data_IF_213565502522
#
_entry.id   IF_213565502522
#
_cell.length_a   1.000
_cell.length_b   1.000
_cell.length_c   1.000
_cell.angle_alpha   90.00
_cell.angle_beta   90.00
_cell.angle_gamma   90.00
#
_symmetry.space_group_name_H-M   'P 1'
#
loop_
_entity.id
_entity.type
_entity.pdbx_description
1 polymer ?
#
# COMPACT_ATOMS: atom_id res chain seq x y z
N UNK A 1 -9.29 0.47 8.05
CA UNK A 1 -8.96 -0.99 7.93
C UNK A 1 -9.32 -1.96 9.08
N UNK A 2 -9.68 -3.02 8.97
CA UNK A 2 -9.82 -3.84 10.37
C UNK A 2 -8.44 -4.18 11.67
N UNK A 3 -7.15 -4.20 10.73
CA UNK A 3 -6.00 -3.86 11.20
C UNK A 3 -5.87 -2.84 12.31
N UNK A 4 -6.56 -1.89 11.74
CA UNK A 4 -6.40 -0.16 12.61
C UNK A 4 -7.40 -0.45 13.36
N UNK A 5 -8.26 -0.72 13.63
CA UNK A 5 -9.60 -1.38 14.02
C UNK A 5 -9.40 -2.09 15.45
N UNK A 6 -8.36 -3.04 15.72
CA UNK A 6 -7.93 -4.12 16.37
C UNK A 6 -6.95 -2.91 17.24
N UNK A 7 -5.69 -3.04 16.61
CA UNK A 7 -4.76 -1.76 17.40
C UNK A 7 -5.42 -0.69 18.30
N UNK A 8 -6.30 -0.01 17.94
CA UNK A 8 -7.22 1.15 18.56
C UNK A 8 -8.00 0.24 19.29
N UNK A 9 -8.30 -0.63 19.60
CA UNK A 9 -8.96 -1.25 20.35
C UNK A 9 -8.07 -1.80 21.47
N UNK A 10 -6.98 -2.39 21.29
CA UNK A 10 -5.62 -3.12 22.13
C UNK A 10 -5.09 -2.21 23.06
N UNK A 11 -4.83 -0.84 22.27
CA UNK A 11 -4.48 0.46 22.89
C UNK A 11 -5.20 1.02 23.72
N UNK A 12 -6.62 1.18 23.65
CA UNK A 12 -7.57 1.94 24.55
C UNK A 12 -7.04 1.70 26.03
N UNK A 13 -7.35 3.03 26.50
CA UNK A 13 -7.02 3.28 28.08
C UNK A 13 -5.22 3.48 28.35
N UNK A 14 -4.36 3.08 27.43
CA UNK A 14 -3.41 3.33 27.73
C UNK A 14 -2.56 5.01 27.57
N UNK A 15 -2.44 5.35 28.88
CA UNK A 15 -1.90 6.80 28.47
C UNK A 15 -0.87 6.76 27.66
N UNK A 16 -0.32 6.74 27.61
CA UNK A 16 0.90 6.77 26.45
C UNK A 16 0.91 6.41 25.03
N UNK A 17 -0.28 5.63 24.60
CA UNK A 17 -0.58 5.32 23.41
C UNK A 17 -1.89 5.65 22.97
N UNK A 18 -3.15 6.11 23.86
CA UNK A 18 -4.31 6.00 23.51
C UNK A 18 -4.97 7.26 23.02
N UNK A 19 -3.88 8.24 22.55
CA UNK A 19 -3.47 9.46 22.10
C UNK A 19 -2.87 9.66 20.78
N UNK A 20 -1.98 8.39 20.28
CA UNK A 20 -1.74 8.94 19.48
C UNK A 20 -2.46 8.10 18.28
N UNK A 21 -1.95 8.67 16.74
CA UNK A 21 -3.13 8.40 15.90
C UNK A 21 -2.44 6.69 15.30
N UNK A 22 -3.25 6.13 14.89
CA UNK A 22 -2.79 4.35 14.58
C UNK A 22 -3.43 5.00 12.61
N UNK A 23 -2.34 4.31 12.52
CA UNK A 23 -2.34 3.95 11.08
C UNK A 23 -1.94 2.75 10.54
N UNK A 24 -2.76 2.27 9.13
CA UNK A 24 -2.46 0.85 8.48
C UNK A 24 -1.92 1.17 7.56
N UNK A 25 -0.65 0.13 7.23
CA UNK A 25 0.20 -0.12 5.90
C UNK A 25 -0.40 -1.79 5.48
N UNK A 26 -0.49 -1.76 4.33
CA UNK A 26 -0.73 -2.85 3.85
C UNK A 26 -0.23 -3.09 2.12
N UNK A 27 0.58 -3.80 1.76
CA UNK A 27 1.24 -3.81 0.41
C UNK A 27 -0.37 -4.82 0.03
N UNK A 28 -0.34 -4.53 -1.93
CA UNK A 28 -1.30 -5.35 -2.57
C UNK A 28 -0.59 -6.77 -2.89
N UNK A 29 -0.65 -8.37 -2.93
CA UNK A 29 0.24 -9.34 -3.60
C UNK A 29 -0.65 -9.87 -4.76
N UNK A 30 -1.46 -9.36 -4.75
CA UNK A 30 -2.27 -10.49 -6.40
C UNK A 30 -2.56 -8.48 -7.05
N UNK A 31 -2.30 -8.50 -8.09
CA UNK A 31 -1.68 -7.14 -9.00
C UNK A 31 -1.59 -7.84 -10.08
N UNK A 32 -2.19 -8.85 -10.83
CA UNK A 32 -2.25 -9.38 -12.25
C UNK A 32 -0.68 -9.62 -12.75
N UNK A 33 0.22 -10.53 -11.85
CA UNK A 33 1.46 -10.84 -12.11
C UNK A 33 2.25 -9.61 -12.87
N UNK A 34 3.38 -9.84 -13.04
CA UNK A 34 4.50 -8.93 -13.60
C UNK A 34 4.20 -9.21 -15.56
N UNK A 35 3.59 -10.36 -15.71
CA UNK A 35 3.69 -10.44 -17.57
C UNK A 35 2.04 -10.39 -17.96
N UNK A 36 1.46 -9.64 -16.89
CA UNK A 36 0.24 -9.13 -17.40
C UNK A 36 -0.97 -10.69 -17.56
N UNK A 37 -0.69 -11.02 -16.49
CA UNK A 37 -1.40 -12.32 -16.22
C UNK A 37 -2.65 -12.39 -15.58
N UNK A 38 -3.62 -12.04 -16.36
CA UNK A 38 -5.15 -11.72 -15.35
C UNK A 38 -6.01 -12.96 -14.45
N UNK A 39 -4.96 -14.14 -14.60
CA UNK A 39 -5.11 -15.02 -13.48
C UNK A 39 -5.00 -14.74 -11.60
N UNK A 40 -3.45 -13.56 -11.88
CA UNK A 40 -3.45 -13.00 -10.54
C UNK A 40 -3.67 -12.12 -9.88
N UNK A 41 -5.34 -11.75 -10.04
CA UNK A 41 -5.90 -11.05 -9.31
C UNK A 41 -6.58 -11.87 -8.11
N UNK A 42 -7.50 -11.39 -7.59
CA UNK A 42 -8.18 -11.57 -6.11
C UNK A 42 -9.32 -11.45 -7.22
N UNK A 43 -10.22 -12.83 -7.16
CA UNK A 43 -11.78 -12.62 -8.14
C UNK A 43 -12.47 -12.90 -6.77
N UNK A 44 -13.32 -11.92 -6.73
CA UNK A 44 -14.69 -12.32 -5.50
C UNK A 44 -15.92 -12.36 -5.93
N UNK A 45 -16.29 -13.21 -6.33
CA UNK A 45 -17.86 -13.41 -6.98
C UNK A 45 -18.76 -12.69 -6.04
N UNK A 46 -19.80 -11.94 -6.67
CA UNK A 46 -20.87 -11.50 -5.87
C UNK A 46 -21.68 -12.58 -4.98
N UNK A 47 -22.03 -12.43 -4.11
CA UNK A 47 -22.71 -13.45 -3.10
C UNK A 47 -22.54 -13.05 -1.30
N UNK A 48 -21.96 -14.73 -0.65
CA UNK A 48 -21.26 -14.20 0.88
C UNK A 48 -19.54 -14.19 0.61
N UNK A 49 -19.24 -13.71 1.41
CA UNK A 49 -17.80 -13.88 1.71
C UNK A 49 -17.39 -15.10 2.39
N UNK A 50 -16.74 -15.78 1.93
CA UNK A 50 -15.77 -17.01 2.34
C UNK A 50 -14.78 -17.12 2.58
N UNK A 51 -14.17 -17.81 3.63
CA UNK A 51 -12.97 -17.70 4.25
C UNK A 51 -11.74 -17.98 3.18
N UNK A 52 -12.19 -18.60 2.22
CA UNK A 52 -11.35 -18.60 0.86
C UNK A 52 -11.18 -17.23 0.71
N UNK A 53 -11.95 -16.47 0.19
CA UNK A 53 -11.85 -15.21 -0.29
C UNK A 53 -11.07 -13.76 0.73
N UNK A 54 -10.87 -14.15 2.31
CA UNK A 54 -10.06 -13.77 3.01
C UNK A 54 -8.46 -14.46 3.01
N UNK A 55 -8.57 -15.37 2.36
CA UNK A 55 -7.20 -15.70 2.30
C UNK A 55 -6.59 -15.65 1.00
N UNK A 56 -7.32 -15.53 -0.08
CA UNK A 56 -7.15 -15.16 -1.29
C UNK A 56 -6.37 -13.64 -1.55
N UNK A 57 -6.73 -12.79 -0.24
CA UNK A 57 -6.40 -11.70 0.02
C UNK A 57 -5.20 -11.58 0.20
N UNK A 58 -4.71 -12.50 1.17
CA UNK A 58 -3.48 -12.67 1.77
C UNK A 58 -2.67 -13.27 1.71
N UNK A 59 -2.01 -13.52 1.09
CA UNK A 59 -1.52 -14.42 0.62
C UNK A 59 -0.06 -15.32 1.90
N UNK A 60 0.39 -14.55 1.86
CA UNK A 60 1.42 -15.11 2.96
C UNK A 60 0.95 -15.31 4.62
N UNK A 61 1.40 -15.75 5.67
CA UNK A 61 1.20 -16.03 6.72
C UNK A 61 2.23 -15.10 7.43
N UNK A 62 2.26 -13.43 6.83
CA UNK A 62 2.76 -12.35 8.12
C UNK A 62 2.29 -12.12 9.59
N UNK A 63 2.99 -11.65 10.31
CA UNK A 63 2.42 -11.41 11.65
C UNK A 63 2.00 -9.99 11.72
N UNK A 64 1.03 -9.62 12.29
CA UNK A 64 0.35 -8.03 12.51
C UNK A 64 1.34 -7.69 13.44
N UNK A 65 2.82 -6.82 13.08
CA UNK A 65 3.25 -5.84 14.50
C UNK A 65 3.10 -4.33 14.14
N UNK A 66 2.96 -3.94 15.49
CA UNK A 66 2.58 -2.75 15.54
C UNK A 66 4.17 -1.75 15.92
N UNK A 67 3.85 -0.34 15.77
CA UNK A 67 5.23 0.38 15.81
C UNK A 67 5.19 2.02 15.76
N UNK A 68 6.14 2.27 16.87
CA UNK A 68 5.68 3.55 16.87
C UNK A 68 6.32 4.67 15.90
N UNK A 69 6.31 5.40 15.25
CA UNK A 69 6.92 6.20 14.08
C UNK A 69 6.28 7.96 14.16
N UNK A 70 7.62 8.57 13.68
CA UNK A 70 7.90 9.77 13.77
C UNK A 70 6.90 9.95 12.86
N UNK A 71 6.59 11.55 12.05
CA UNK A 71 6.08 11.76 10.58
C UNK A 71 6.91 11.78 9.72
N UNK A 72 8.41 12.05 9.95
CA UNK A 72 9.41 11.59 9.06
C UNK A 72 9.73 10.49 8.62
N UNK A 73 9.40 9.24 9.49
CA UNK A 73 9.61 8.14 9.06
C UNK A 73 8.31 7.56 7.98
N UNK A 74 7.09 7.76 8.83
CA UNK A 74 6.10 7.45 7.54
C UNK A 74 5.60 8.06 6.32
N UNK A 75 6.78 9.44 6.37
CA UNK A 75 6.67 9.93 5.09
C UNK A 75 7.91 8.89 3.69
N UNK A 76 9.25 9.26 5.13
CA UNK A 76 10.23 8.34 3.82
C UNK A 76 10.10 6.69 3.90
N UNK A 77 8.94 5.89 4.18
CA UNK A 77 7.56 5.06 3.76
C UNK A 77 7.21 5.19 2.43
N UNK A 78 6.52 6.58 2.52
CA UNK A 78 5.58 6.55 1.19
C UNK A 78 6.66 6.55 0.03
N UNK A 79 7.61 7.36 0.57
CA UNK A 79 8.65 7.53 -0.82
C UNK A 79 8.99 6.73 -0.95
N UNK A 80 9.68 5.27 -0.40
CA UNK A 80 9.66 4.07 -0.38
C UNK A 80 8.77 2.99 -1.52
N UNK A 81 7.49 3.33 -1.15
CA UNK A 81 6.69 2.98 -1.88
C UNK A 81 6.87 3.31 -2.94
N UNK A 82 6.68 4.99 -3.41
CA UNK A 82 6.40 5.63 -4.30
C UNK A 82 7.49 4.95 -5.56
N UNK A 83 7.90 4.36 -5.25
CA UNK A 83 9.51 3.71 -5.86
C UNK A 83 8.34 3.03 -7.29
N UNK A 84 7.27 2.07 -7.12
CA UNK A 84 6.43 1.90 -7.92
C UNK A 84 6.17 2.25 -9.28
N UNK A 85 6.33 3.39 -8.91
CA UNK A 85 5.94 4.55 -10.73
C UNK A 85 7.45 5.01 -11.02
N UNK A 86 7.19 5.28 -12.12
CA UNK A 86 8.41 5.78 -12.89
C UNK A 86 7.80 7.27 -13.01
N UNK A 87 8.58 8.44 -13.10
CA UNK A 87 8.10 9.81 -13.71
C UNK A 87 7.76 9.75 -15.21
N UNK A 88 6.97 11.07 -15.77
CA UNK A 88 6.64 10.50 -17.13
C UNK A 88 7.35 12.04 -16.99
N UNK A 89 8.31 12.39 -18.18
CA UNK A 89 8.66 13.34 -19.74
C UNK A 89 7.17 13.47 -20.22
N UNK A 90 6.44 14.56 -19.86
CA UNK A 90 5.76 15.18 -20.53
C UNK A 90 6.35 15.88 -22.05
N UNK A 91 7.75 16.39 -22.36
CA UNK A 91 7.86 16.85 -23.28
C UNK A 91 8.33 15.42 -24.31
N UNK A 92 7.74 14.12 -23.86
CA UNK A 92 8.38 13.62 -24.74
C UNK A 92 7.11 12.54 -25.50
N UNK A 93 6.96 12.07 -26.78
CA UNK A 93 5.47 11.62 -27.35
C UNK A 93 5.84 10.13 -27.09
N UNK A 94 6.96 9.69 -27.02
CA UNK A 94 6.89 8.29 -26.92
C UNK A 94 6.29 7.58 -25.73
N UNK A 95 5.87 6.51 -26.00
CA UNK A 95 5.24 6.02 -24.62
C UNK A 95 6.32 5.09 -23.45
N UNK A 96 5.55 5.66 -22.54
CA UNK A 96 6.53 5.59 -20.73
C UNK A 96 5.85 4.88 -20.01
N UNK A 97 6.13 3.70 -19.82
CA UNK A 97 5.91 3.03 -18.66
C UNK A 97 5.47 3.88 -17.27
N UNK A 98 4.44 3.75 -16.59
CA UNK A 98 4.33 4.40 -15.43
C UNK A 98 4.60 3.58 -14.36
N UNK A 99 4.32 2.15 -14.48
CA UNK A 99 4.48 1.35 -13.39
C UNK A 99 5.96 1.23 -13.70
N UNK A 100 6.91 0.53 -13.14
CA UNK A 100 8.33 0.19 -12.49
C UNK A 100 8.21 -1.46 -12.45
N UNK A 101 7.81 -2.00 -13.79
CA UNK A 101 7.76 -3.06 -13.34
C UNK A 101 9.01 -4.47 -13.37
N UNK A 102 10.14 -3.51 -13.81
CA UNK A 102 11.57 -4.06 -13.98
C UNK A 102 12.77 -4.01 -12.60
N UNK A 103 12.50 -3.07 -12.20
CA UNK A 103 12.83 -2.56 -10.64
C UNK A 103 12.11 -2.46 -9.34
N UNK A 104 11.19 -2.80 -9.60
CA UNK A 104 10.36 -2.21 -8.39
C UNK A 104 9.23 -3.64 -8.36
N UNK A 105 9.75 -4.27 -7.08
CA UNK A 105 8.38 -5.20 -5.76
C UNK A 105 6.95 -5.07 -5.82
N UNK A 106 6.15 -5.07 -6.12
CA UNK A 106 4.91 -4.66 -5.77
C UNK A 106 4.30 -5.30 -4.32
N UNK A 107 4.81 -6.16 -3.99
CA UNK A 107 5.32 -6.24 -2.19
C UNK A 107 5.60 -5.22 -1.59
N UNK A 108 6.48 -4.58 -2.14
CA UNK A 108 7.26 -2.96 -1.31
C UNK A 108 6.33 -2.08 -1.52
N UNK A 109 5.24 -1.77 -2.31
CA UNK A 109 4.38 -0.75 -2.34
C UNK A 109 3.33 -1.18 -1.82
N UNK A 110 3.24 -0.52 -0.36
CA UNK A 110 2.63 -0.18 0.76
C UNK A 110 1.69 1.06 0.52
N UNK A 111 0.19 0.70 0.62
CA UNK A 111 -0.99 1.61 0.73
C UNK A 111 -1.12 2.15 2.60
N UNK A 112 -1.12 3.52 3.09
CA UNK A 112 -1.04 3.42 4.42
C UNK A 112 -2.93 4.28 4.41
N UNK A 113 -4.02 3.60 5.43
CA UNK A 113 -4.89 4.41 5.89
C UNK A 113 -4.48 5.29 6.98
N UNK A 114 -5.50 6.01 7.13
CA UNK A 114 -4.96 7.00 8.45
C UNK A 114 -4.33 8.51 7.65
N UNK A 115 -3.72 8.64 6.64
CA UNK A 115 -3.25 9.73 6.30
C UNK A 115 -3.64 10.28 4.74
N UNK A 116 -3.61 10.99 4.42
CA UNK A 116 -3.98 11.64 3.19
C UNK A 116 -2.80 12.18 2.11
N UNK A 117 -2.32 11.57 0.65
CA UNK A 117 -1.05 11.61 0.46
C UNK A 117 -1.16 11.66 -1.04
N UNK A 118 -0.49 12.20 -1.86
CA UNK A 118 -0.30 11.98 -3.28
C UNK A 118 1.03 12.00 -3.89
N UNK A 119 1.00 10.49 -5.01
CA UNK A 119 2.24 10.25 -5.82
C UNK A 119 2.21 11.41 -6.92
N UNK A 120 3.21 12.02 -7.05
CA UNK A 120 3.26 13.10 -8.37
C UNK A 120 4.43 12.36 -9.20
N UNK A 121 3.70 11.75 -10.56
CA UNK A 121 4.33 10.93 -11.43
C UNK A 121 4.63 11.89 -13.08
N UNK A 122 4.08 13.22 -12.01
CA UNK A 122 4.14 14.10 -13.73
C UNK A 122 4.64 15.37 -12.80
N UNK A 123 5.52 15.91 -13.55
CA UNK A 123 6.16 17.31 -12.81
C UNK A 123 5.99 18.29 -14.03
N UNK A 124 4.94 19.22 -14.06
CA UNK A 124 4.44 20.25 -14.77
C UNK A 124 5.11 21.37 -14.67
N UNK A 125 5.59 21.96 -13.63
CA UNK A 125 5.80 23.06 -12.90
C UNK A 125 7.94 22.42 -12.23
N UNK A 126 8.57 23.46 -12.31
CA UNK A 126 10.05 23.36 -11.72
C UNK A 126 9.53 23.61 -10.25
N UNK A 127 9.94 23.06 -8.94
CA UNK A 127 9.89 23.98 -7.35
C UNK A 127 10.00 25.10 -7.73
#
# INVERSE_FOLDING_TARGET
MRKKAYVEHFIQGDPDLAKLPVLSAAAPFKVGGRKNDPASFVEVEKGQLTFRNAADLYLYPNTLVVVKASGKEVKEWLECSAGQFKQIDIHSNKPQSLINWDGFRTYNFDVIDGVNYQNRCVTARPL
#
